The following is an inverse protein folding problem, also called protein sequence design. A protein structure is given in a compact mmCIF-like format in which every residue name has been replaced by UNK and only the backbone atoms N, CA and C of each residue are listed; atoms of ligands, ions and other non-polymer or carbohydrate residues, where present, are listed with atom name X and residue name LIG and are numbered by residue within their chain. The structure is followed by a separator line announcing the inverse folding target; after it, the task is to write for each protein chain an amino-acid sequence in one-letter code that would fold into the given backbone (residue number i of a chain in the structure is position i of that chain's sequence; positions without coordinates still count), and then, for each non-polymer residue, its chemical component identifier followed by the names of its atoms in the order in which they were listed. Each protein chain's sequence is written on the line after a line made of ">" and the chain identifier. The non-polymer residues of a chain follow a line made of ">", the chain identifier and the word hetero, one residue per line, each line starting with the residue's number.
data_IF_954567885236
#
_entry.id   IF_954567885236
#
_cell.length_a   1.000
_cell.length_b   1.000
_cell.length_c   1.000
_cell.angle_alpha   90.00
_cell.angle_beta   90.00
_cell.angle_gamma   90.00
#
_symmetry.space_group_name_H-M   'P 1'
#
loop_
_entity.id
_entity.type
_entity.pdbx_description
1 polymer ?
#
# COMPACT_ATOMS: atom_id res chain seq x y z
N UNK A 1 25.46 36.86 -32.78
CA UNK A 1 26.83 36.72 -32.29
C UNK A 1 26.88 35.91 -30.98
N UNK A 2 27.11 34.64 -31.10
CA UNK A 2 27.28 33.34 -30.20
C UNK A 2 28.22 33.55 -29.20
N UNK A 3 27.91 33.43 -27.95
CA UNK A 3 28.90 33.56 -26.79
C UNK A 3 28.01 31.68 -25.75
N UNK A 4 28.54 30.60 -26.39
CA UNK A 4 28.99 29.77 -25.58
C UNK A 4 29.71 29.63 -24.53
N UNK A 5 29.34 29.85 -23.06
CA UNK A 5 30.01 29.58 -22.34
C UNK A 5 30.09 27.86 -21.29
N UNK A 6 31.13 27.09 -21.25
CA UNK A 6 31.36 25.92 -21.14
C UNK A 6 31.42 26.34 -19.91
N UNK A 7 31.36 25.45 -18.89
CA UNK A 7 31.27 24.91 -17.62
C UNK A 7 31.69 23.37 -17.25
N UNK A 8 32.98 22.35 -17.63
CA UNK A 8 33.22 21.38 -17.13
C UNK A 8 33.55 20.96 -15.88
N UNK A 9 32.80 20.28 -14.64
CA UNK A 9 33.03 20.22 -13.53
C UNK A 9 32.74 18.94 -13.10
N UNK A 10 33.80 17.89 -13.85
CA UNK A 10 34.12 15.96 -13.18
C UNK A 10 35.24 15.85 -11.99
N UNK A 11 33.94 15.59 -10.71
CA UNK A 11 35.34 14.92 -10.13
C UNK A 11 34.65 15.06 -8.46
N UNK A 12 34.04 13.55 -8.61
CA UNK A 12 33.64 13.12 -7.20
C UNK A 12 32.83 11.52 -7.18
N UNK A 13 33.07 11.03 -7.72
CA UNK A 13 32.47 9.51 -7.76
C UNK A 13 33.81 8.58 -7.54
N UNK A 14 34.13 8.25 -6.27
CA UNK A 14 35.01 7.56 -6.05
C UNK A 14 34.98 7.42 -4.18
N UNK A 15 34.38 6.81 -3.62
CA UNK A 15 34.16 6.04 -1.96
C UNK A 15 33.28 5.68 -1.74
N UNK A 16 32.06 4.89 -2.33
CA UNK A 16 31.22 4.50 -1.98
C UNK A 16 30.58 2.78 -2.75
N UNK A 17 32.29 2.55 -2.20
CA UNK A 17 31.90 0.94 -3.13
C UNK A 17 32.97 0.32 -2.06
N UNK A 18 32.89 -0.01 -1.05
CA UNK A 18 32.94 -0.83 0.32
C UNK A 18 32.33 -1.16 1.50
N UNK A 19 31.61 -0.67 1.57
CA UNK A 19 30.30 -1.05 2.55
C UNK A 19 29.33 -2.12 1.96
N UNK A 20 29.56 -2.84 1.56
CA UNK A 20 28.28 -3.91 0.50
C UNK A 20 29.05 -5.69 0.91
N UNK A 21 29.85 -5.70 1.90
CA UNK A 21 30.63 -6.87 1.71
C UNK A 21 30.34 -8.05 3.21
N UNK A 22 29.13 -7.12 3.70
CA UNK A 22 29.15 -8.05 5.48
C UNK A 22 27.69 -8.94 5.41
N UNK A 23 26.93 -8.59 4.66
CA UNK A 23 25.50 -9.26 4.66
C UNK A 23 25.04 -10.69 3.78
N UNK A 24 26.10 -11.06 3.59
CA UNK A 24 25.99 -12.62 3.10
C UNK A 24 26.61 -13.80 4.24
N UNK A 25 26.31 -13.83 5.17
CA UNK A 25 26.44 -15.09 5.92
C UNK A 25 25.51 -15.94 6.79
N UNK A 26 25.11 -16.74 6.62
CA UNK A 26 24.02 -17.33 7.36
C UNK A 26 22.71 -17.56 6.73
N UNK A 27 22.45 -18.46 6.13
CA UNK A 27 21.37 -19.40 6.25
C UNK A 27 21.37 -21.06 5.46
N UNK A 28 22.29 -21.62 6.37
CA UNK A 28 22.50 -23.03 5.53
C UNK A 28 21.97 -24.12 6.68
N UNK A 29 20.40 -24.21 6.80
CA UNK A 29 19.88 -25.50 7.42
C UNK A 29 18.73 -25.95 7.19
N UNK A 30 17.62 -27.05 6.31
CA UNK A 30 16.84 -27.49 6.54
C UNK A 30 16.62 -28.35 5.31
N UNK A 31 17.50 -29.42 5.99
CA UNK A 31 17.23 -30.45 4.45
C UNK A 31 16.16 -31.60 5.19
N UNK A 32 15.15 -32.13 4.56
CA UNK A 32 14.68 -33.17 4.69
C UNK A 32 13.87 -33.57 5.60
N UNK A 33 12.30 -34.05 5.37
CA UNK A 33 11.49 -34.65 5.46
C UNK A 33 10.14 -35.29 4.10
N UNK A 34 10.63 -36.35 4.19
CA UNK A 34 9.74 -37.44 3.29
C UNK A 34 8.03 -36.94 2.94
N UNK A 35 8.51 -36.88 1.72
CA UNK A 35 6.79 -37.79 0.85
C UNK A 35 6.45 -38.81 1.34
N UNK A 36 4.72 -38.33 1.18
CA UNK A 36 3.41 -39.23 1.70
C UNK A 36 2.92 -39.87 0.77
N UNK A 37 1.88 -40.56 0.16
CA UNK A 37 1.42 -41.16 -0.76
C UNK A 37 -0.27 -40.79 -1.13
N UNK A 38 -0.74 -40.21 -2.17
CA UNK A 38 -1.63 -40.08 -2.66
C UNK A 38 -2.52 -41.11 -2.70
N UNK A 39 -3.49 -41.41 -1.72
CA UNK A 39 -4.46 -42.72 -1.96
C UNK A 39 -5.89 -41.77 -3.17
N UNK A 40 -6.04 -42.36 -4.29
CA UNK A 40 -7.20 -42.21 -5.03
C UNK A 40 -8.65 -42.58 -3.92
N UNK A 41 -9.57 -42.11 -3.62
CA UNK A 41 -10.61 -42.18 -3.27
C UNK A 41 -11.72 -41.44 -4.52
N UNK A 42 -12.54 -42.42 -5.43
CA UNK A 42 -13.31 -42.54 -6.28
C UNK A 42 -14.84 -42.37 -5.08
N UNK A 43 -15.81 -41.45 -5.51
CA UNK A 43 -17.42 -41.54 -4.97
C UNK A 43 -17.77 -40.17 -4.84
N UNK A 44 -18.71 -39.85 -5.65
CA UNK A 44 -20.13 -39.82 -5.52
C UNK A 44 -20.80 -38.54 -4.72
N UNK A 45 -21.72 -37.77 -5.20
CA UNK A 45 -23.05 -37.39 -5.03
C UNK A 45 -22.95 -35.91 -3.89
N UNK A 46 -23.54 -34.79 -4.83
CA UNK A 46 -24.21 -34.16 -4.47
C UNK A 46 -24.65 -33.72 -2.90
N UNK A 47 -24.55 -32.38 -2.41
CA UNK A 47 -26.18 -31.65 -1.71
C UNK A 47 -25.35 -30.40 -1.32
N UNK A 48 -25.94 -29.63 -2.19
CA UNK A 48 -25.84 -27.82 -1.98
C UNK A 48 -25.70 -27.68 -0.02
N UNK A 49 -24.93 -27.10 0.96
CA UNK A 49 -25.57 -26.80 1.85
C UNK A 49 -24.89 -24.92 1.91
N UNK A 50 -26.02 -24.13 2.21
CA UNK A 50 -25.78 -22.56 2.22
C UNK A 50 -25.17 -22.66 3.51
N UNK A 51 -23.60 -22.39 4.04
CA UNK A 51 -23.39 -21.83 5.08
C UNK A 51 -23.40 -20.47 5.32
N UNK A 52 -24.50 -20.04 6.02
CA UNK A 52 -24.59 -18.73 6.68
C UNK A 52 -23.51 -19.04 7.38
N UNK A 53 -22.49 -17.82 7.56
CA UNK A 53 -21.77 -17.59 8.66
C UNK A 53 -22.10 -16.32 9.35
N UNK A 54 -23.06 -16.43 10.47
CA UNK A 54 -23.38 -15.52 11.54
C UNK A 54 -22.03 -15.33 12.35
N UNK A 55 -21.61 -13.92 12.28
CA UNK A 55 -20.84 -13.58 13.25
C UNK A 55 -21.37 -13.21 14.58
N UNK A 56 -21.73 -14.09 15.30
CA UNK A 56 -21.74 -13.48 16.44
C UNK A 56 -20.56 -13.49 17.99
N UNK A 57 -20.87 -12.78 18.61
CA UNK A 57 -19.52 -11.89 19.19
C UNK A 57 -19.15 -13.06 20.40
N UNK A 58 -18.55 -14.13 20.54
CA UNK A 58 -18.38 -15.01 21.72
C UNK A 58 -17.39 -14.01 22.45
N UNK A 59 -17.99 -13.60 23.81
CA UNK A 59 -17.12 -13.11 25.03
C UNK A 59 -16.78 -14.35 25.60
N UNK A 60 -15.81 -15.05 25.51
CA UNK A 60 -14.79 -15.59 26.08
C UNK A 60 -13.65 -15.51 27.29
N UNK A 61 -14.69 -15.17 28.53
CA UNK A 61 -14.19 -15.09 29.79
C UNK A 61 -12.80 -16.25 30.24
N UNK A 62 -11.89 -16.65 29.56
CA UNK A 62 -10.54 -17.00 30.44
C UNK A 62 -10.13 -16.73 31.72
N UNK A 63 -10.32 -17.67 32.47
CA UNK A 63 -10.08 -17.64 33.90
C UNK A 63 -8.98 -18.16 33.95
N UNK A 64 -8.01 -17.43 34.87
CA UNK A 64 -6.70 -17.68 35.62
C UNK A 64 -6.79 -19.27 35.95
N UNK A 65 -5.36 -19.76 36.52
CA UNK A 65 -4.71 -20.22 37.13
C UNK A 65 -3.23 -21.06 36.86
N UNK A 66 -2.82 -20.05 37.90
CA UNK A 66 -1.03 -20.53 38.39
C UNK A 66 0.47 -20.32 37.70
N UNK A 67 0.84 -19.68 38.12
CA UNK A 67 1.67 -19.97 39.07
C UNK A 67 2.80 -19.37 39.71
N UNK A 68 3.11 -18.42 41.12
CA UNK A 68 3.79 -17.84 41.48
C UNK A 68 5.49 -18.42 41.72
N UNK A 69 6.34 -17.38 41.33
CA UNK A 69 7.81 -17.34 41.75
C UNK A 69 8.25 -16.70 42.09
N UNK A 70 8.61 -15.36 42.92
CA UNK A 70 9.63 -15.25 44.22
C UNK A 70 10.95 -14.87 43.99
N UNK A 71 11.52 -14.11 43.34
CA UNK A 71 12.86 -13.43 44.62
C UNK A 71 13.37 -12.09 44.06
N UNK A 72 13.80 -11.29 45.12
CA UNK A 72 14.68 -10.42 45.34
C UNK A 72 14.06 -8.64 44.18
N UNK A 73 13.62 -7.91 45.77
CA UNK A 73 14.12 -7.36 46.59
C UNK A 73 15.52 -6.26 45.95
N UNK A 74 15.03 -5.13 46.05
CA UNK A 74 16.00 -4.09 46.64
C UNK A 74 14.83 -2.60 46.33
N UNK A 75 15.29 -1.87 48.14
CA UNK A 75 14.34 -0.33 47.23
C UNK A 75 15.79 0.47 47.18
N UNK A 76 15.48 1.08 46.04
CA UNK A 76 16.37 2.34 45.86
C UNK A 76 14.88 3.33 45.90
N UNK A 77 15.24 4.41 46.93
CA UNK A 77 14.70 5.47 47.09
C UNK A 77 15.93 6.97 46.86
N UNK A 78 14.92 7.15 45.57
CA UNK A 78 15.63 8.05 44.80
C UNK A 78 14.48 9.34 44.80
N UNK A 79 15.18 10.05 45.67
CA UNK A 79 14.63 11.60 45.89
C UNK A 79 15.04 12.16 44.63
N UNK A 80 13.78 12.31 43.96
CA UNK A 80 13.50 13.27 42.89
C UNK A 80 13.30 14.83 43.24
N UNK A 81 14.17 15.72 43.80
CA UNK A 81 13.97 17.16 43.52
C UNK A 81 12.75 17.83 41.94
N UNK A 82 11.50 18.31 42.61
CA UNK A 82 10.38 18.75 41.91
C UNK A 82 11.68 20.13 41.31
N UNK A 83 12.18 20.01 40.42
CA UNK A 83 12.69 20.77 39.23
C UNK A 83 11.59 21.95 38.59
N UNK A 84 11.39 23.24 39.05
CA UNK A 84 10.22 24.05 38.50
C UNK A 84 10.44 24.25 36.84
N UNK A 85 10.19 23.46 36.22
CA UNK A 85 9.85 23.81 34.31
C UNK A 85 9.52 24.95 33.82
N UNK A 86 10.42 25.81 34.52
CA UNK A 86 9.91 27.25 33.18
C UNK A 86 9.75 27.15 32.16
N UNK A 87 8.29 27.08 32.11
CA UNK A 87 8.08 27.07 30.48
C UNK A 87 8.56 28.22 29.62
N UNK A 88 9.57 28.28 29.10
CA UNK A 88 9.91 29.60 28.20
C UNK A 88 9.39 29.52 26.98
N UNK A 89 7.93 30.04 26.96
CA UNK A 89 7.55 30.14 25.72
C UNK A 89 8.30 30.53 24.82
N UNK A 90 8.56 29.74 23.92
CA UNK A 90 9.46 29.79 22.44
C UNK A 90 8.95 30.98 21.26
N UNK A 91 9.35 31.67 21.07
CA UNK A 91 8.60 32.99 19.74
C UNK A 91 8.05 31.90 18.93
N UNK A 92 6.64 32.30 18.61
CA UNK A 92 5.97 31.49 17.09
C UNK A 92 6.78 31.79 15.78
N UNK A 93 7.67 30.58 15.65
CA UNK A 93 8.48 30.24 14.56
C UNK A 93 8.24 31.05 13.32
N UNK A 94 8.74 31.61 12.83
CA UNK A 94 8.52 31.70 11.22
C UNK A 94 8.92 30.84 10.36
N UNK A 95 7.35 30.62 9.67
CA UNK A 95 7.55 29.39 8.87
C UNK A 95 8.44 29.22 7.81
N UNK A 96 9.04 28.20 7.50
CA UNK A 96 10.31 28.59 6.85
C UNK A 96 9.50 28.27 5.18
N UNK A 97 10.50 28.70 4.56
CA UNK A 97 9.54 28.43 2.85
C UNK A 97 9.92 26.87 2.49
N UNK A 98 10.55 25.97 3.08
CA UNK A 98 10.66 24.75 2.65
C UNK A 98 9.30 24.19 3.84
N UNK A 99 8.88 24.60 4.65
CA UNK A 99 7.58 24.10 5.18
C UNK A 99 6.06 24.19 4.42
N UNK A 100 6.10 25.90 3.83
CA UNK A 100 5.34 25.87 2.94
C UNK A 100 4.93 25.12 1.56
N UNK A 101 6.05 24.70 1.05
CA UNK A 101 6.34 23.74 -0.40
C UNK A 101 5.36 22.57 0.08
N UNK A 102 6.46 21.75 1.55
CA UNK A 102 5.60 20.82 2.12
C UNK A 102 3.83 20.58 2.33
N UNK A 103 3.76 21.77 3.11
CA UNK A 103 2.46 22.37 3.53
C UNK A 103 1.11 22.14 1.79
N UNK A 104 2.09 23.15 0.97
CA UNK A 104 1.37 22.67 -0.48
C UNK A 104 1.17 21.22 -1.10
N UNK A 105 2.30 20.35 -0.77
CA UNK A 105 2.05 19.17 -1.44
C UNK A 105 0.84 18.88 -0.99
N UNK A 106 0.43 18.85 0.48
CA UNK A 106 -0.60 18.07 1.23
C UNK A 106 -2.09 18.60 0.63
N UNK A 107 -2.33 19.75 0.31
CA UNK A 107 -3.35 20.28 -0.80
C UNK A 107 -3.37 19.16 -2.06
N UNK A 108 -1.96 19.09 -3.10
CA UNK A 108 -2.07 18.45 -3.97
C UNK A 108 -2.00 16.91 -3.72
N UNK A 109 -2.38 16.74 -2.59
CA UNK A 109 -2.54 15.36 -1.98
C UNK A 109 -3.90 15.06 -1.78
N UNK A 110 -4.26 15.76 -1.31
CA UNK A 110 -5.70 15.93 -1.29
C UNK A 110 -6.65 16.06 -2.71
N UNK A 111 -6.52 16.79 -3.29
CA UNK A 111 -6.95 16.64 -4.82
C UNK A 111 -6.77 15.09 -5.35
N UNK A 112 -5.68 14.78 -5.09
CA UNK A 112 -5.07 13.06 -5.56
C UNK A 112 -5.89 12.17 -5.26
N UNK A 113 -6.24 12.29 -3.77
CA UNK A 113 -7.54 11.06 -3.24
C UNK A 113 -8.81 11.89 -3.63
N UNK A 114 -8.77 12.70 -4.19
CA UNK A 114 -10.42 13.04 -4.27
C UNK A 114 -10.69 12.82 -5.63
N UNK A 115 -9.25 12.91 -6.69
CA UNK A 115 -9.52 12.33 -8.22
C UNK A 115 -9.18 10.67 -8.07
N UNK A 116 -8.31 9.97 -7.15
CA UNK A 116 -8.83 8.59 -7.02
C UNK A 116 -9.84 8.06 -6.97
N UNK A 117 -10.31 8.64 -5.89
CA UNK A 117 -11.97 7.79 -5.34
C UNK A 117 -12.84 8.21 -6.34
N UNK A 118 -12.74 9.44 -7.30
CA UNK A 118 -13.65 9.64 -8.32
C UNK A 118 -13.43 8.84 -9.60
N UNK A 119 -12.58 8.04 -9.83
CA UNK A 119 -11.64 7.34 -10.76
C UNK A 119 -11.55 5.72 -10.86
N UNK A 120 -11.82 5.61 -9.31
CA UNK A 120 -11.26 4.07 -8.93
C UNK A 120 -11.28 3.17 -10.09
N UNK A 121 -12.28 3.09 -10.63
CA UNK A 121 -12.30 1.81 -11.23
C UNK A 121 -11.22 2.10 -12.42
N UNK A 122 -10.83 2.73 -12.99
CA UNK A 122 -10.61 3.03 -14.55
C UNK A 122 -9.08 3.41 -13.64
N UNK A 123 -8.54 3.74 -12.43
CA UNK A 123 -7.39 4.15 -12.27
C UNK A 123 -6.26 2.38 -11.69
N UNK A 124 -7.41 1.66 -11.60
CA UNK A 124 -7.18 0.60 -10.35
C UNK A 124 -6.80 -0.64 -11.37
N UNK A 125 -7.93 -0.39 -12.39
CA UNK A 125 -7.54 -1.60 -13.55
C UNK A 125 -6.76 -1.55 -14.82
N UNK A 126 -5.71 -2.13 -14.86
CA UNK A 126 -5.42 -2.13 -16.63
C UNK A 126 -5.52 -3.25 -17.11
N UNK A 127 -6.18 -3.00 -18.22
CA UNK A 127 -6.74 -4.08 -19.48
C UNK A 127 -5.84 -3.94 -20.62
N UNK A 128 -4.78 -4.13 -20.30
CA UNK A 128 -3.64 -4.30 -21.02
C UNK A 128 -2.96 -5.70 -21.53
N UNK A 129 -3.39 -6.68 -20.97
CA UNK A 129 -3.30 -7.92 -21.14
C UNK A 129 -3.81 -8.96 -21.82
N UNK A 130 -3.44 -9.31 -22.86
CA UNK A 130 -3.89 -10.15 -24.29
C UNK A 130 -3.50 -11.49 -24.26
N UNK A 131 -4.49 -11.94 -23.90
CA UNK A 131 -4.07 -13.62 -23.91
C UNK A 131 -4.54 -14.18 -24.98
N UNK A 132 -3.35 -15.08 -26.02
CA UNK A 132 -4.32 -15.77 -27.01
C UNK A 132 -5.54 -16.51 -26.81
N UNK A 133 -6.34 -17.01 -27.33
CA UNK A 133 -7.39 -18.18 -26.67
C UNK A 133 -6.14 -19.83 -27.46
N UNK A 134 -7.03 -20.62 -25.92
CA UNK A 134 -6.18 -21.33 -26.05
C UNK A 134 -6.34 -22.34 -27.62
N UNK A 135 -7.70 -22.45 -27.64
CA UNK A 135 -8.12 -22.98 -29.17
C UNK A 135 -7.35 -23.38 -30.06
N UNK A 136 -7.25 -21.59 -30.25
CA UNK A 136 -6.20 -21.54 -31.90
C UNK A 136 -5.15 -21.99 -31.57
N UNK A 137 -4.53 -22.00 -29.97
CA UNK A 137 -2.99 -22.68 -29.94
C UNK A 137 -3.40 -24.23 -30.21
N UNK A 138 -4.14 -24.63 -30.55
CA UNK A 138 -4.47 -26.44 -30.66
C UNK A 138 -4.06 -26.38 -32.38
N UNK A 139 -3.46 -27.40 -32.53
CA UNK A 139 -3.11 -27.79 -33.74
C UNK A 139 -3.33 -27.70 -35.10
N UNK A 140 -5.05 -27.48 -34.72
CA UNK A 140 -6.17 -27.92 -35.88
C UNK A 140 -5.95 -26.61 -36.74
N UNK A 141 -5.58 -24.72 -36.38
CA UNK A 141 -5.81 -23.96 -36.78
C UNK A 141 -4.28 -22.93 -37.39
N UNK A 142 -3.29 -23.89 -37.22
CA UNK A 142 -2.01 -23.56 -37.25
C UNK A 142 -1.88 -22.37 -38.59
N UNK A 143 -2.68 -22.76 -39.53
CA UNK A 143 -2.98 -22.12 -40.96
C UNK A 143 -3.20 -20.33 -40.48
N UNK A 144 -4.55 -20.62 -40.32
CA UNK A 144 -4.78 -19.37 -39.92
C UNK A 144 -4.46 -18.16 -39.09
N UNK A 145 -3.20 -18.81 -38.03
CA UNK A 145 -2.54 -18.16 -37.00
C UNK A 145 -1.46 -17.58 -37.88
N UNK A 146 -1.11 -18.25 -38.86
CA UNK A 146 0.29 -17.73 -39.51
C UNK A 146 -0.42 -16.66 -40.28
N UNK A 147 -1.70 -16.68 -40.70
CA UNK A 147 -2.48 -15.78 -41.90
C UNK A 147 -2.06 -14.36 -40.99
N UNK A 148 -2.91 -14.61 -39.69
CA UNK A 148 -3.47 -13.15 -38.86
C UNK A 148 -2.23 -12.92 -38.34
N UNK A 149 -0.77 -13.68 -38.27
CA UNK A 149 0.04 -12.63 -37.93
C UNK A 149 0.76 -12.20 -38.18
N UNK A 150 0.81 -12.48 -40.16
CA UNK A 150 1.67 -11.62 -41.28
C UNK A 150 0.97 -10.17 -41.37
N UNK A 151 -0.32 -9.82 -40.63
CA UNK A 151 -1.29 -8.73 -40.89
C UNK A 151 -0.71 -7.62 -39.79
N UNK A 152 0.44 -8.28 -38.79
CA UNK A 152 0.34 -7.66 -37.50
C UNK A 152 -1.33 -7.61 -36.66
N UNK A 153 -2.21 -7.88 -37.21
CA UNK A 153 -3.66 -8.08 -36.80
C UNK A 153 -3.55 -8.65 -35.68
N UNK A 154 -2.91 -9.57 -34.89
CA UNK A 154 -2.70 -10.23 -34.24
C UNK A 154 -2.31 -9.25 -32.74
N UNK A 155 -2.09 -8.76 -33.09
CA UNK A 155 -1.42 -7.72 -31.49
C UNK A 155 -2.87 -6.57 -31.26
N UNK A 156 -3.76 -6.15 -32.44
CA UNK A 156 -5.09 -5.70 -32.42
C UNK A 156 -5.58 -6.35 -31.18
N UNK A 157 -6.52 -5.01 -30.61
CA UNK A 157 -6.52 -5.29 -28.95
C UNK A 157 -8.49 -5.86 -29.39
N UNK A 158 -8.93 -4.76 -30.57
CA UNK A 158 -10.30 -5.76 -30.87
C UNK A 158 -10.39 -6.84 -31.83
N UNK A 159 -9.10 -7.68 -32.21
CA UNK A 159 -9.18 -8.59 -32.77
C UNK A 159 -10.22 -9.78 -31.62
N UNK A 160 -11.26 -10.42 -32.53
CA UNK A 160 -12.09 -11.76 -32.44
C UNK A 160 -11.20 -12.67 -31.48
N UNK A 161 -9.50 -13.04 -31.79
CA UNK A 161 -9.00 -13.72 -31.61
C UNK A 161 -8.12 -13.71 -30.02
N UNK A 162 -8.10 -12.27 -29.35
CA UNK A 162 -7.68 -12.01 -28.41
C UNK A 162 -8.69 -11.84 -27.47
N UNK A 163 -8.73 -12.52 -26.59
CA UNK A 163 -9.37 -12.21 -24.97
C UNK A 163 -8.43 -11.24 -23.96
N UNK A 164 -9.15 -9.45 -23.81
CA UNK A 164 -8.20 -8.71 -23.32
C UNK A 164 -8.58 -9.08 -21.72
N UNK A 165 -7.99 -9.07 -21.36
CA UNK A 165 -7.79 -9.33 -19.83
C UNK A 165 -7.44 -8.00 -18.65
N UNK A 166 -8.41 -7.77 -17.55
CA UNK A 166 -8.31 -6.96 -17.15
C UNK A 166 -7.35 -7.29 -15.83
N UNK A 167 -6.16 -6.48 -14.79
CA UNK A 167 -5.81 -6.96 -13.69
C UNK A 167 -6.12 -5.58 -12.51
N UNK A 168 -6.04 -5.58 -11.51
CA UNK A 168 -5.94 -4.69 -10.89
C UNK A 168 -4.62 -4.13 -10.42
N UNK A 169 -4.37 -3.05 -10.44
CA UNK A 169 -3.21 -2.76 -10.02
C UNK A 169 -2.97 -2.04 -8.51
N UNK A 170 -2.56 -2.46 -7.45
CA UNK A 170 -2.26 -1.43 -6.50
C UNK A 170 -1.35 -0.46 -6.30
N UNK A 171 -0.46 -0.98 -7.21
CA UNK A 171 0.43 0.04 -6.95
C UNK A 171 0.18 1.73 -7.31
N UNK A 172 -0.93 1.86 -7.90
CA UNK A 172 -1.52 3.29 -8.59
C UNK A 172 -1.55 3.36 -7.08
N UNK A 173 -2.84 2.88 -6.33
CA UNK A 173 -3.31 3.20 -5.00
C UNK A 173 -1.68 3.94 -3.82
N UNK A 174 -0.55 3.14 -3.92
CA UNK A 174 0.32 3.36 -3.68
C UNK A 174 1.40 4.53 -3.78
N UNK A 175 1.02 4.78 -5.23
CA UNK A 175 1.68 6.36 -4.76
C UNK A 175 0.61 7.56 -5.14
N UNK A 176 -0.73 7.13 -5.01
CA UNK A 176 -1.45 8.36 -4.56
C UNK A 176 -1.07 8.41 -3.28
N UNK A 177 -1.08 7.53 -2.11
CA UNK A 177 -0.55 7.70 -1.10
C UNK A 177 0.86 8.01 -0.45
N UNK A 178 1.50 8.36 -1.66
CA UNK A 178 2.89 8.54 -1.33
C UNK A 178 4.01 7.69 -1.01
N UNK A 179 3.84 6.33 -1.21
CA UNK A 179 4.28 5.28 -0.79
C UNK A 179 5.21 4.54 -1.71
N UNK A 180 4.69 5.36 -2.96
CA UNK A 180 5.85 4.83 -4.14
C UNK A 180 6.82 5.65 -4.45
N UNK A 181 6.45 6.75 -4.53
CA UNK A 181 7.66 7.66 -5.29
C UNK A 181 8.60 8.61 -4.26
N UNK A 182 9.55 9.25 -3.96
CA UNK A 182 10.12 10.44 -3.82
C UNK A 182 9.22 11.58 -4.49
N UNK A 183 8.88 11.27 -5.86
CA UNK A 183 8.27 12.61 -5.99
C UNK A 183 6.90 12.51 -5.73
N UNK A 184 5.87 11.60 -5.04
CA UNK A 184 4.70 11.67 -4.53
C UNK A 184 4.49 12.95 -3.60
N UNK A 185 3.22 13.56 -4.21
CA UNK A 185 2.48 14.49 -3.24
C UNK A 185 2.45 14.12 -1.09
N UNK A 186 2.33 13.11 -1.33
CA UNK A 186 2.15 12.51 -0.03
C UNK A 186 3.26 12.03 0.42
N UNK A 187 4.74 12.13 -0.14
CA UNK A 187 5.40 11.46 0.29
C UNK A 187 6.19 11.93 1.77
N UNK A 188 6.34 10.50 2.40
CA UNK A 188 6.55 11.21 4.14
C UNK A 188 5.27 11.82 4.91
N UNK A 189 4.48 11.97 4.18
CA UNK A 189 3.16 12.83 4.36
C UNK A 189 3.00 12.72 6.04
N UNK A 190 2.75 11.46 6.78
CA UNK A 190 2.73 11.59 8.33
C UNK A 190 3.57 12.26 9.12
N UNK A 191 5.01 12.24 8.69
CA UNK A 191 6.57 12.98 9.20
C UNK A 191 5.95 14.24 9.18
N UNK A 192 5.62 14.72 7.75
CA UNK A 192 5.35 16.47 7.53
C UNK A 192 4.45 16.44 8.54
N UNK A 193 3.25 15.76 8.12
CA UNK A 193 2.53 16.60 9.46
C UNK A 193 2.43 16.63 11.11
N UNK A 194 3.15 15.67 11.43
CA UNK A 194 3.50 15.98 12.53
C UNK A 194 4.44 17.16 13.05
N UNK A 195 5.39 17.26 11.99
CA UNK A 195 6.38 18.32 11.96
C UNK A 195 5.36 19.53 12.01
N UNK A 196 3.82 19.85 11.56
CA UNK A 196 3.60 21.10 11.26
C UNK A 196 2.55 21.75 12.51
N UNK A 197 2.70 20.16 13.21
CA UNK A 197 1.65 20.56 14.42
C UNK A 197 2.15 22.03 15.65
N UNK A 198 3.32 22.20 15.35
CA UNK A 198 3.72 23.89 15.66
C UNK A 198 3.33 25.12 15.27
N UNK A 199 3.10 24.99 13.87
CA UNK A 199 1.90 25.96 13.49
C UNK A 199 0.48 26.06 13.17
N UNK A 200 0.09 24.84 14.28
CA UNK A 200 -1.54 24.84 14.41
C UNK A 200 -2.20 25.64 15.28
N UNK A 201 -2.81 26.73 15.03
CA UNK A 201 -3.66 27.29 15.83
C UNK A 201 -4.22 26.29 17.49
N UNK A 202 -3.98 26.81 18.28
CA UNK A 202 -3.84 26.30 19.74
C UNK A 202 -5.62 25.61 19.86
N UNK A 203 -6.57 26.54 19.71
CA UNK A 203 -7.89 26.06 19.10
C UNK A 203 -8.44 24.68 18.75
N UNK A 204 -7.43 24.35 17.36
CA UNK A 204 -7.93 23.04 16.78
C UNK A 204 -6.68 22.28 16.69
N UNK A 205 -6.19 22.38 17.57
CA UNK A 205 -4.75 21.39 18.03
C UNK A 205 -5.44 19.84 18.14
N UNK A 206 -6.15 19.72 19.15
CA UNK A 206 -6.60 18.50 19.82
C UNK A 206 -7.43 17.81 18.19
N UNK A 207 -8.10 18.34 17.59
CA UNK A 207 -8.56 18.09 15.96
C UNK A 207 -8.22 17.38 14.83
N UNK A 208 -6.84 18.23 14.88
CA UNK A 208 -5.25 18.00 13.98
C UNK A 208 -4.30 16.74 14.57
N UNK A 209 -4.61 16.30 15.95
CA UNK A 209 -3.43 15.60 16.37
C UNK A 209 -4.51 13.94 15.82
N UNK A 210 -5.92 14.69 16.52
CA UNK A 210 -6.77 13.21 16.23
C UNK A 210 -6.53 12.95 14.60
N UNK A 211 -6.96 13.62 14.20
CA UNK A 211 -6.45 13.64 12.69
C UNK A 211 -5.43 13.26 11.77
N UNK A 212 -4.28 13.23 12.22
CA UNK A 212 -3.10 12.97 12.06
C UNK A 212 -3.12 11.42 12.60
N UNK A 213 -3.40 11.23 13.74
CA UNK A 213 -3.59 9.47 14.09
C UNK A 213 -4.64 8.84 13.11
N UNK A 214 -5.18 9.49 12.83
CA UNK A 214 -6.49 9.28 12.14
C UNK A 214 -6.13 8.27 11.00
N UNK A 215 -5.25 9.44 10.02
CA UNK A 215 -4.47 9.76 9.17
C UNK A 215 -3.62 8.69 8.90
N UNK A 216 -2.67 8.55 9.58
CA UNK A 216 -1.37 7.22 9.49
C UNK A 216 -2.11 6.27 9.58
N UNK A 217 -2.91 5.84 10.26
CA UNK A 217 -3.61 4.46 10.62
C UNK A 217 -4.31 4.36 9.60
N UNK A 218 -5.01 4.98 9.01
CA UNK A 218 -5.82 4.91 7.65
C UNK A 218 -4.95 4.48 6.47
N UNK A 219 -3.81 4.82 6.16
CA UNK A 219 -2.84 5.04 4.96
C UNK A 219 -1.94 3.43 5.20
N UNK A 220 -1.83 3.53 6.49
CA UNK A 220 -1.45 2.19 6.56
C UNK A 220 -1.92 0.57 6.51
N UNK A 221 -3.55 1.05 6.98
CA UNK A 221 -3.99 -0.22 6.62
C UNK A 221 -4.75 -0.38 5.26
N UNK A 222 -5.07 1.07 4.94
CA UNK A 222 -4.97 1.17 3.04
C UNK A 222 -3.90 0.10 2.54
N UNK A 223 -2.89 0.39 2.69
CA UNK A 223 -1.86 0.26 1.71
C UNK A 223 -1.42 -1.11 2.37
N UNK A 224 -1.82 -1.72 3.69
CA UNK A 224 -1.44 -3.23 3.90
C UNK A 224 -2.88 -4.10 3.35
N UNK A 225 -3.95 -3.52 2.81
CA UNK A 225 -5.32 -3.83 2.02
C UNK A 225 -4.78 -3.84 0.68
N UNK A 226 -4.08 -2.81 0.04
CA UNK A 226 -4.14 -2.86 -1.59
C UNK A 226 -2.98 -3.74 -1.89
N UNK A 227 -2.00 -3.89 -1.30
CA UNK A 227 -0.81 -4.61 -0.74
C UNK A 227 -1.27 -6.01 -0.76
N UNK A 228 -2.10 -6.31 0.02
CA UNK A 228 -2.62 -7.78 -0.10
C UNK A 228 -3.54 -8.09 -1.31
N UNK A 229 -4.30 -6.53 -2.29
CA UNK A 229 -5.16 -7.32 -3.04
C UNK A 229 -4.11 -8.17 -4.44
N UNK A 230 -2.43 -7.99 -4.39
CA UNK A 230 -1.66 -8.33 -5.28
C UNK A 230 -0.95 -9.93 -5.19
N UNK A 231 -1.75 -10.24 -3.89
CA UNK A 231 -1.48 -11.73 -3.36
C UNK A 231 -2.53 -12.72 -3.32
N UNK A 232 -3.46 -12.81 -3.40
CA UNK A 232 -5.08 -13.32 -3.94
C UNK A 232 -4.85 -14.45 -5.14
N UNK A 233 -4.49 -15.49 -4.09
CA UNK A 233 -4.79 -16.83 -5.01
C UNK A 233 -3.14 -17.31 -5.97
N UNK A 234 -2.31 -17.72 -5.80
CA UNK A 234 -1.28 -17.82 -6.64
C UNK A 234 -1.52 -18.91 -7.78
N UNK A 235 -2.26 -18.81 -8.02
CA UNK A 235 -3.27 -19.39 -9.46
C UNK A 235 -3.35 -18.42 -10.54
N UNK A 236 -1.89 -18.06 -10.95
CA UNK A 236 -1.13 -16.86 -11.56
C UNK A 236 -2.23 -15.70 -11.95
N UNK A 237 -3.23 -15.87 -12.13
CA UNK A 237 -4.33 -14.35 -12.73
C UNK A 237 -5.49 -14.21 -11.71
N UNK A 238 -5.07 -12.73 -11.22
CA UNK A 238 -5.98 -11.78 -10.58
C UNK A 238 -6.70 -10.90 -11.75
N UNK A 239 -6.37 -12.11 -13.16
CA UNK A 239 -6.81 -11.53 -14.01
C UNK A 239 -8.75 -12.08 -14.58
N UNK A 240 -9.37 -10.96 -14.69
CA UNK A 240 -10.77 -10.94 -15.30
C UNK A 240 -10.70 -10.57 -16.59
N UNK A 241 -11.87 -10.98 -17.26
CA UNK A 241 -12.47 -10.42 -18.92
C UNK A 241 -12.86 -8.75 -18.78
N UNK A 242 -12.78 -8.68 -19.54
CA UNK A 242 -12.79 -6.91 -19.51
C UNK A 242 -14.41 -6.93 -19.69
N UNK A 243 -14.99 -6.32 -18.47
CA UNK A 243 -16.63 -5.97 -18.42
C UNK A 243 -17.10 -7.16 -17.09
N UNK A 244 -15.79 -8.06 -16.79
CA UNK A 244 -16.29 -9.34 -15.77
C UNK A 244 -16.25 -8.32 -14.25
N UNK A 245 -16.50 -9.13 -13.19
CA UNK A 245 -15.95 -8.44 -12.12
C UNK A 245 -14.68 -9.27 -11.38
N UNK A 246 -13.97 -8.74 -10.77
CA UNK A 246 -12.67 -9.51 -9.88
C UNK A 246 -13.60 -10.44 -9.38
N UNK A 247 -12.62 -11.52 -8.60
CA UNK A 247 -12.85 -12.59 -7.71
C UNK A 247 -13.48 -11.45 -6.47
N UNK A 248 -14.41 -11.62 -5.34
CA UNK A 248 -15.05 -11.50 -4.87
C UNK A 248 -14.16 -11.29 -3.59
N UNK A 249 -12.81 -11.93 -3.13
CA UNK A 249 -12.03 -11.90 -2.29
C UNK A 249 -10.78 -10.71 -2.51
N UNK A 250 -10.18 -10.33 -3.48
CA UNK A 250 -9.73 -9.17 -4.19
C UNK A 250 -10.33 -8.24 -4.42
N UNK A 251 -11.68 -8.04 -4.81
CA UNK A 251 -12.97 -7.16 -4.68
C UNK A 251 -12.95 -6.68 -3.38
N UNK A 252 -13.28 -7.50 -2.18
CA UNK A 252 -13.16 -7.18 -1.12
C UNK A 252 -12.18 -6.38 -0.25
N UNK A 253 -10.87 -6.88 -0.99
CA UNK A 253 -9.51 -6.06 -0.14
C UNK A 253 -9.61 -4.93 -0.84
N UNK A 254 -9.53 -4.69 -1.79
CA UNK A 254 -9.79 -3.25 -2.92
C UNK A 254 -10.86 -2.23 -2.30
N UNK A 255 -12.26 -2.98 -1.83
CA UNK A 255 -13.17 -2.16 -1.32
C UNK A 255 -12.59 -1.99 0.03
N UNK A 256 -12.30 -2.52 1.03
CA UNK A 256 -11.96 -1.95 2.26
C UNK A 256 -10.50 -0.98 1.89
N UNK A 257 -9.61 -0.82 0.89
CA UNK A 257 -8.96 -0.36 0.81
C UNK A 257 -9.29 1.08 0.22
N UNK A 258 -10.45 1.04 -0.34
CA UNK A 258 -11.09 2.32 -0.39
C UNK A 258 -11.67 3.26 0.42
N UNK A 259 -12.22 2.43 1.17
CA UNK A 259 -13.17 2.82 2.62
C UNK A 259 -12.13 3.49 3.19
N UNK A 260 -11.18 2.77 3.56
CA UNK A 260 -9.93 3.42 4.24
C UNK A 260 -9.37 4.43 4.05
N UNK A 261 -9.17 4.91 2.29
CA UNK A 261 -8.85 5.92 1.88
C UNK A 261 -9.36 7.08 1.94
N UNK A 262 -11.10 6.87 2.03
CA UNK A 262 -12.15 8.16 1.93
C UNK A 262 -12.16 8.51 3.47
N UNK A 263 -11.87 7.92 4.62
CA UNK A 263 -11.95 8.06 5.80
C UNK A 263 -9.92 8.82 5.59
N UNK A 264 -9.07 8.62 5.52
CA UNK A 264 -8.26 8.91 5.12
C UNK A 264 -7.96 10.41 4.37
N UNK A 265 -9.01 10.02 3.30
CA UNK A 265 -9.20 11.59 2.72
C UNK A 265 -9.88 12.42 3.54
N UNK A 266 -10.96 12.47 4.36
CA UNK A 266 -11.54 13.42 5.88
C UNK A 266 -10.92 13.88 6.40
N UNK A 267 -9.84 13.00 6.83
CA UNK A 267 -8.90 13.50 8.12
C UNK A 267 -7.59 14.35 7.26
N UNK A 268 -7.26 13.94 6.55
CA UNK A 268 -6.13 14.70 5.64
C UNK A 268 -7.02 16.46 5.29
N UNK A 269 -8.18 16.28 4.91
CA UNK A 269 -9.35 17.72 4.74
C UNK A 269 -9.07 18.38 6.10
N UNK A 270 -9.31 18.06 7.42
CA UNK A 270 -9.02 18.32 8.63
C UNK A 270 -7.87 18.89 8.81
N UNK A 271 -6.82 18.71 8.60
CA UNK A 271 -5.48 18.94 8.73
C UNK A 271 -5.09 19.77 7.96
N UNK A 272 -5.22 19.71 6.47
CA UNK A 272 -5.42 21.14 5.62
C UNK A 272 -5.93 21.93 6.33
N UNK A 273 -7.77 21.90 6.71
CA UNK A 273 -8.44 23.33 7.19
C UNK A 273 -7.42 23.68 8.02
N UNK A 274 -6.82 23.03 9.59
CA UNK A 274 -6.18 23.28 10.28
C UNK A 274 -5.14 23.87 10.21
N UNK A 275 -4.37 24.16 8.94
CA UNK A 275 -3.15 24.84 8.76
C UNK A 275 -3.46 25.93 8.11
N UNK A 276 -4.66 26.51 7.53
CA UNK A 276 -5.31 27.22 7.26
C UNK A 276 -3.79 27.40 5.41
N UNK A 277 -3.84 26.85 4.92
CA UNK A 277 -3.33 26.52 3.85
C UNK A 277 -3.89 27.06 2.81
#
# INVERSE_FOLDING_TARGET
>A
MVKMGSTCRSRQVAYTLLLLASLLQESDAFAGACMLPVNKLKGKSSSSLMIRMDMSPSSGAIQRRILVKWLGILPFMFSTMARPSGVSAEPAGKISVTDKKEMLKLKVGLKGLDYLISKWDDETTQCNYAELSRDLLSSKNKAELLDAAKTNALFDKDNKYMVVKCKRNPTVIRSFLGLSTPEDPLYRAPFNIAKFRKYVNSDRLDAYIEAEESFARLIASADAMAYGSSFGDFSANNEFKKGERPDKKTEQFLTNARSDIEQARSALAVIVESLEI
#
